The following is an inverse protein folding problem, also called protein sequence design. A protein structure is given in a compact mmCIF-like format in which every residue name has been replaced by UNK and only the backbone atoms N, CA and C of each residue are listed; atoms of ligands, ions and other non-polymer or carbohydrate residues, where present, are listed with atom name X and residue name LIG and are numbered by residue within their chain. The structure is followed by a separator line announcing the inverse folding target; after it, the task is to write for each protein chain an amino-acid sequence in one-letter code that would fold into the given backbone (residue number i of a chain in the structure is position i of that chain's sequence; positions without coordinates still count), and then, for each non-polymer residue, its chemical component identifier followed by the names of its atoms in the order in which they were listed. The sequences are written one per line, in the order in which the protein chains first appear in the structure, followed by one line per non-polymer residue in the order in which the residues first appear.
data_IF_286115428028
#
_entry.id   IF_286115428028
#
_cell.length_a   1.000
_cell.length_b   1.000
_cell.length_c   1.000
_cell.angle_alpha   90.00
_cell.angle_beta   90.00
_cell.angle_gamma   90.00
#
_symmetry.space_group_name_H-M   'P 1'
#
loop_
_entity.id
_entity.type
_entity.pdbx_description
1 polymer ?
#
# COMPACT_ATOMS: atom_id res chain seq x y z
N UNK A 1 -13.65 -15.27 13.95
CA UNK A 1 -13.48 -14.78 12.86
C UNK A 1 -14.46 -13.59 12.61
N UNK A 2 -15.50 -13.15 13.13
CA UNK A 2 -15.88 -12.28 12.68
C UNK A 2 -15.37 -10.97 12.96
N UNK A 3 -14.78 -10.77 14.27
CA UNK A 3 -14.11 -9.19 15.11
C UNK A 3 -12.98 -8.92 14.20
N UNK A 4 -12.17 -10.10 13.60
CA UNK A 4 -11.23 -9.88 12.85
C UNK A 4 -11.53 -9.00 10.97
N UNK A 5 -12.70 -10.10 10.97
CA UNK A 5 -13.56 -9.37 9.35
C UNK A 5 -14.45 -7.75 9.71
N UNK A 6 -14.41 -7.51 10.93
CA UNK A 6 -14.55 -6.30 11.91
C UNK A 6 -13.58 -5.61 11.78
N UNK A 7 -12.40 -5.65 12.20
CA UNK A 7 -11.32 -4.67 12.46
C UNK A 7 -10.98 -4.19 10.91
N UNK A 8 -10.58 -5.28 10.48
CA UNK A 8 -10.08 -5.09 8.60
C UNK A 8 -11.23 -4.36 8.03
N UNK A 9 -12.42 -4.59 8.09
CA UNK A 9 -13.29 -3.72 7.11
C UNK A 9 -13.27 -2.48 7.79
N UNK A 10 -13.15 -1.66 9.59
CA UNK A 10 -13.03 -0.72 10.11
C UNK A 10 -11.73 -0.16 9.70
N UNK A 11 -10.49 -0.78 9.44
CA UNK A 11 -9.48 -0.44 8.51
C UNK A 11 -9.67 0.28 7.43
N UNK A 12 -10.30 -0.88 6.64
CA UNK A 12 -10.57 -0.60 5.46
C UNK A 12 -11.45 0.89 4.78
N UNK A 13 -12.64 1.22 6.14
CA UNK A 13 -13.48 2.38 6.03
C UNK A 13 -12.85 3.37 5.96
N UNK A 14 -11.70 3.66 7.50
CA UNK A 14 -10.95 4.65 7.93
C UNK A 14 -10.14 5.32 6.59
N UNK A 15 -9.25 4.23 5.91
CA UNK A 15 -8.78 4.68 5.00
C UNK A 15 -9.67 5.04 3.76
N UNK A 16 -10.56 4.78 3.32
CA UNK A 16 -11.73 5.42 2.27
C UNK A 16 -12.09 6.88 2.59
N UNK A 17 -12.25 6.83 3.76
CA UNK A 17 -12.73 8.38 4.26
C UNK A 17 -11.61 9.64 4.09
N UNK A 18 -10.23 8.81 4.54
CA UNK A 18 -9.19 9.63 4.41
C UNK A 18 -8.50 9.97 3.15
N UNK A 19 -8.77 9.13 1.90
CA UNK A 19 -8.59 9.27 0.64
C UNK A 19 -8.50 10.63 0.25
N UNK A 20 -9.72 11.67 0.58
CA UNK A 20 -10.25 12.44 -0.26
C UNK A 20 -8.67 13.61 0.37
N UNK A 21 -8.77 13.73 1.27
CA UNK A 21 -7.34 14.44 2.03
C UNK A 21 -6.06 14.16 1.58
N UNK A 22 -6.23 12.60 1.16
CA UNK A 22 -4.59 12.06 1.05
C UNK A 22 -4.63 12.47 -0.40
N UNK A 23 -5.10 12.50 -1.35
CA UNK A 23 -5.46 13.23 -2.77
C UNK A 23 -5.31 14.44 -3.07
N UNK A 24 -5.12 15.25 -2.03
CA UNK A 24 -5.07 16.70 -2.05
C UNK A 24 -3.88 16.99 -1.42
N UNK A 25 -3.29 15.85 -0.55
CA UNK A 25 -1.60 16.93 -0.47
C UNK A 25 -1.04 15.84 -1.64
N UNK A 26 -1.59 14.36 -1.40
CA UNK A 26 -0.70 14.33 -3.43
C UNK A 26 -0.59 15.34 -4.14
N UNK A 27 -1.55 15.65 -5.14
CA UNK A 27 -2.01 16.73 -5.37
C UNK A 27 -0.41 17.84 -5.22
N UNK A 28 -1.05 18.68 -4.07
CA UNK A 28 -0.03 19.52 -3.49
C UNK A 28 1.84 19.28 -3.88
N UNK A 29 1.99 17.94 -3.50
CA UNK A 29 3.56 17.74 -3.62
C UNK A 29 4.05 17.69 -5.00
N UNK A 30 2.88 17.19 -5.73
CA UNK A 30 3.19 16.32 -7.08
C UNK A 30 3.17 17.75 -7.68
N UNK A 31 2.14 18.98 -7.34
CA UNK A 31 2.55 20.91 -7.91
C UNK A 31 1.62 20.99 -9.68
N UNK A 32 2.40 21.39 -10.28
CA UNK A 32 2.22 21.36 -11.79
C UNK A 32 2.57 20.18 -12.48
N UNK A 33 3.87 19.68 -12.29
CA UNK A 33 4.39 18.39 -12.93
C UNK A 33 3.18 17.32 -13.15
N UNK A 34 2.67 17.13 -14.05
CA UNK A 34 1.82 15.99 -14.52
C UNK A 34 2.45 15.20 -14.72
N UNK A 35 3.89 14.83 -14.29
CA UNK A 35 4.59 13.79 -15.08
C UNK A 35 6.09 13.87 -13.78
N UNK A 36 6.03 13.02 -12.88
CA UNK A 36 7.04 13.35 -11.79
C UNK A 36 7.47 11.52 -11.74
N UNK A 37 7.98 11.11 -12.71
CA UNK A 37 8.60 9.48 -12.64
C UNK A 37 9.29 9.56 -11.78
N UNK A 38 10.61 10.13 -11.29
CA UNK A 38 11.17 9.71 -9.82
C UNK A 38 10.39 10.25 -8.77
N UNK A 39 10.83 9.39 -7.65
CA UNK A 39 10.29 9.54 -6.12
C UNK A 39 11.16 10.52 -5.95
N UNK A 40 9.93 10.91 -4.68
CA UNK A 40 10.22 12.51 -4.40
C UNK A 40 9.54 12.26 -2.95
N UNK A 41 10.57 12.58 -2.17
CA UNK A 41 10.61 12.46 -0.62
C UNK A 41 10.34 14.45 0.05
N UNK A 42 9.38 13.87 1.11
CA UNK A 42 8.78 14.67 1.76
C UNK A 42 8.54 14.72 3.05
N UNK A 43 9.15 15.22 4.47
CA UNK A 43 9.53 15.37 5.35
C UNK A 43 8.29 15.51 5.87
N UNK A 44 7.23 14.88 7.05
CA UNK A 44 6.41 15.06 7.57
C UNK A 44 6.56 15.99 9.17
N UNK A 45 4.98 16.33 9.76
CA UNK A 45 5.71 16.63 11.07
C UNK A 45 6.09 16.37 12.16
N UNK A 46 5.87 14.92 11.89
CA UNK A 46 6.25 13.99 12.85
C UNK A 46 7.18 12.97 12.80
N UNK A 47 8.30 13.10 12.46
CA UNK A 47 9.78 12.44 11.64
C UNK A 47 9.09 11.11 11.07
N UNK A 48 8.06 11.27 9.76
CA UNK A 48 7.63 10.60 9.00
C UNK A 48 8.07 11.19 7.84
N UNK A 49 8.30 10.44 6.65
CA UNK A 49 8.58 10.71 4.75
C UNK A 49 7.69 10.70 4.29
N UNK A 50 7.05 11.11 3.36
CA UNK A 50 6.12 10.66 2.42
C UNK A 50 7.01 10.60 0.91
N UNK A 51 6.71 9.56 0.34
CA UNK A 51 7.28 9.32 -1.19
C UNK A 51 5.97 9.63 -1.76
N UNK A 52 6.03 10.55 -2.89
CA UNK A 52 5.44 10.54 -4.03
C UNK A 52 6.03 10.39 -5.15
N UNK A 53 4.99 10.03 -6.30
CA UNK A 53 5.28 9.66 -7.57
C UNK A 53 4.18 9.94 -8.06
N UNK A 54 4.29 10.60 -9.97
CA UNK A 54 3.25 10.67 -10.54
C UNK A 54 3.64 10.18 -11.83
N UNK A 55 3.12 9.53 -12.73
CA UNK A 55 3.52 8.97 -14.06
C UNK A 55 2.26 8.87 -14.80
N UNK A 56 1.98 9.49 -16.21
CA UNK A 56 1.45 9.06 -16.99
C UNK A 56 1.74 7.81 -17.75
N UNK A 57 0.81 6.63 -17.99
CA UNK A 57 0.86 5.81 -18.41
C UNK A 57 -0.20 5.89 -20.03
N UNK A 58 0.28 5.43 -20.89
CA UNK A 58 -0.61 5.28 -21.83
C UNK A 58 -1.24 4.05 -22.18
N UNK A 59 -2.43 3.68 -21.12
CA UNK A 59 -3.06 2.37 -21.12
C UNK A 59 -4.71 2.84 -20.71
N UNK A 60 -5.41 1.72 -20.96
CA UNK A 60 -6.80 2.04 -20.59
C UNK A 60 -6.75 1.94 -19.17
N UNK A 61 -7.50 2.94 -18.44
CA UNK A 61 -7.74 2.61 -17.19
C UNK A 61 -7.82 1.33 -16.10
N UNK A 62 -9.34 1.06 -16.63
CA UNK A 62 -9.53 -0.55 -16.53
C UNK A 62 -7.80 -1.44 -16.18
N UNK A 63 -7.44 -1.45 -17.74
CA UNK A 63 -6.15 -2.77 -17.65
C UNK A 63 -5.24 -2.44 -16.51
N UNK A 64 -4.88 -0.93 -16.24
CA UNK A 64 -3.70 -0.82 -15.88
C UNK A 64 -4.39 -0.82 -14.57
N UNK A 65 -5.49 -0.69 -13.79
CA UNK A 65 -6.17 -1.04 -12.41
C UNK A 65 -5.85 -2.26 -12.02
N UNK A 66 -5.97 -3.46 -12.87
CA UNK A 66 -6.09 -4.72 -12.56
C UNK A 66 -4.85 -5.16 -12.52
N UNK A 67 -4.26 -4.84 -13.49
CA UNK A 67 -2.43 -5.44 -13.41
C UNK A 67 -2.11 -4.53 -12.19
N UNK A 68 -1.88 -3.48 -12.04
CA UNK A 68 -1.52 -3.13 -10.55
C UNK A 68 -2.10 -3.71 -9.57
N UNK A 69 -3.63 -3.87 -9.24
CA UNK A 69 -3.85 -4.91 -8.47
C UNK A 69 -3.41 -5.64 -8.08
N UNK A 70 -3.27 -6.99 -8.95
CA UNK A 70 -2.55 -7.83 -9.37
C UNK A 70 -0.97 -8.00 -8.35
N UNK A 71 -0.11 -7.07 -9.42
CA UNK A 71 0.88 -6.74 -8.85
C UNK A 71 1.01 -6.89 -7.26
N UNK A 72 0.35 -6.18 -6.49
CA UNK A 72 0.66 -5.73 -4.98
C UNK A 72 -0.43 -7.06 -4.09
N UNK A 73 -1.18 -7.32 -4.77
CA UNK A 73 -2.20 -8.88 -3.79
C UNK A 73 -2.34 -9.94 -4.69
N UNK A 74 -1.49 -11.04 -5.97
CA UNK A 74 -1.24 -11.69 -6.22
C UNK A 74 0.26 -12.45 -5.48
N UNK A 75 -0.13 -13.49 -5.32
CA UNK A 75 1.50 -13.92 -4.41
C UNK A 75 2.52 -14.27 -5.61
N UNK A 76 3.69 -13.62 -5.62
CA UNK A 76 4.83 -13.40 -6.85
C UNK A 76 6.08 -13.36 -6.12
N UNK A 77 7.23 -13.31 -6.74
CA UNK A 77 8.60 -13.23 -6.06
C UNK A 77 9.36 -12.18 -7.34
N UNK A 78 9.44 -11.34 -6.73
CA UNK A 78 10.53 -10.52 -7.71
C UNK A 78 11.89 -10.62 -7.44
N UNK A 79 12.97 -9.58 -8.12
CA UNK A 79 14.41 -9.74 -7.73
C UNK A 79 14.77 -9.27 -6.34
N UNK A 80 13.89 -8.78 -5.69
CA UNK A 80 14.28 -7.53 -4.46
C UNK A 80 13.30 -7.54 -3.25
N UNK A 81 11.99 -8.35 -3.76
CA UNK A 81 10.94 -8.24 -3.05
C UNK A 81 9.60 -9.16 -3.27
N UNK A 82 9.03 -9.93 -2.40
CA UNK A 82 7.67 -10.65 -2.46
C UNK A 82 6.81 -10.46 -2.26
N UNK A 83 5.32 -10.74 -2.82
CA UNK A 83 3.98 -10.46 -2.30
C UNK A 83 3.47 -11.97 -1.91
N UNK A 84 2.77 -12.14 -0.88
CA UNK A 84 2.15 -13.42 -0.32
C UNK A 84 0.86 -12.99 -0.24
N UNK A 85 -0.12 -12.98 -0.63
CA UNK A 85 -1.59 -13.37 -0.48
C UNK A 85 -1.50 -14.07 1.20
N UNK A 86 -2.19 -13.44 2.07
CA UNK A 86 -2.37 -13.92 3.59
C UNK A 86 -4.13 -14.02 3.41
N UNK A 87 -4.67 -13.43 2.85
CA UNK A 87 -6.17 -13.54 3.03
C UNK A 87 -6.52 -12.60 1.83
N UNK A 88 -7.96 -12.99 1.09
CA UNK A 88 -8.65 -12.16 0.58
C UNK A 88 -10.15 -12.28 1.30
N UNK A 89 -10.47 -11.21 1.81
CA UNK A 89 -12.07 -10.90 2.37
C UNK A 89 -12.92 -10.31 1.61
N UNK A 90 -12.83 -9.99 0.54
CA UNK A 90 -13.50 -9.39 -0.89
C UNK A 90 -12.78 -9.33 -2.03
N UNK A 91 -13.64 -9.04 -3.17
CA UNK A 91 -13.11 -8.86 -4.85
C UNK A 91 -12.11 -7.86 -4.39
N UNK A 92 -12.41 -6.60 -3.52
CA UNK A 92 -11.48 -5.42 -3.46
C UNK A 92 -10.55 -5.39 -2.12
N UNK A 93 -10.54 -6.27 -1.40
CA UNK A 93 -10.06 -6.11 -0.12
C UNK A 93 -9.53 -7.44 0.18
N UNK A 94 -8.21 -7.02 0.15
CA UNK A 94 -6.75 -8.07 0.46
C UNK A 94 -5.83 -8.20 1.63
N UNK A 95 -5.49 -8.89 2.41
CA UNK A 95 -4.43 -9.17 3.27
C UNK A 95 -2.70 -9.78 2.67
N UNK A 96 -1.93 -8.99 2.94
CA UNK A 96 -0.98 -9.64 2.36
C UNK A 96 0.03 -9.25 3.36
N UNK A 97 1.40 -10.27 2.86
CA UNK A 97 2.41 -10.16 2.92
C UNK A 97 3.43 -9.24 2.15
N UNK A 98 4.42 -8.58 2.48
CA UNK A 98 5.38 -8.01 1.76
C UNK A 98 6.87 -8.21 2.52
N UNK A 99 7.64 -8.95 1.48
CA UNK A 99 8.71 -9.04 2.09
C UNK A 99 10.08 -7.94 0.64
N UNK A 100 10.85 -7.07 1.73
CA UNK A 100 11.51 -6.66 1.04
C UNK A 100 13.56 -7.09 1.18
N UNK A 101 13.58 -8.17 0.54
CA UNK A 101 15.17 -8.49 0.54
C UNK A 101 16.09 -8.03 1.37
N UNK A 102 16.30 -7.09 1.28
CA UNK A 102 17.03 -5.62 1.11
C UNK A 102 16.96 -4.29 2.00
N UNK A 103 15.45 -4.79 2.71
CA UNK A 103 14.50 -3.86 3.07
C UNK A 103 15.35 -2.88 4.16
N UNK A 104 16.17 -3.18 5.27
CA UNK A 104 16.75 -2.73 6.25
C UNK A 104 18.41 -2.53 6.04
N UNK A 105 18.95 -3.15 5.55
CA UNK A 105 20.30 -3.33 5.25
C UNK A 105 20.33 -3.99 4.28
N UNK A 106 21.63 -4.22 3.72
CA UNK A 106 21.72 -5.67 2.92
C UNK A 106 21.89 -6.34 3.27
N UNK A 107 21.22 -7.76 2.94
CA UNK A 107 20.68 -9.00 3.15
C UNK A 107 19.87 -9.01 4.56
N UNK A 108 19.16 -8.00 5.03
CA UNK A 108 18.59 -7.84 5.98
C UNK A 108 17.41 -7.48 5.77
N UNK A 109 16.29 -8.68 5.74
CA UNK A 109 14.91 -8.40 5.12
C UNK A 109 13.92 -7.58 6.01
N UNK A 110 13.03 -6.83 5.10
CA UNK A 110 11.80 -5.80 6.02
C UNK A 110 10.26 -6.66 5.89
N UNK A 111 9.72 -7.00 6.81
CA UNK A 111 8.02 -7.70 6.33
C UNK A 111 7.57 -6.92 7.07
N UNK A 112 6.35 -6.52 5.92
CA UNK A 112 5.24 -5.97 6.46
C UNK A 112 3.76 -7.11 5.94
N UNK A 113 2.80 -6.75 7.12
CA UNK A 113 1.63 -7.43 6.60
C UNK A 113 0.73 -5.74 6.40
N UNK A 114 0.04 -6.07 4.85
CA UNK A 114 -0.67 -4.95 4.62
C UNK A 114 -1.64 -5.20 4.56
N UNK A 115 -2.91 -4.47 4.69
CA UNK A 115 -4.35 -4.67 4.05
C UNK A 115 -4.16 -3.40 3.07
N UNK A 116 -5.15 -4.08 2.08
CA UNK A 116 -5.00 -3.06 0.70
C UNK A 116 -6.72 -3.29 0.64
N UNK A 117 -7.19 -1.81 -0.06
CA UNK A 117 -8.68 -1.46 -0.54
C UNK A 117 -8.50 -1.09 -1.89
N UNK A 118 -9.24 -1.58 -2.63
CA UNK A 118 -9.43 -0.65 -4.13
C UNK A 118 -10.74 -0.10 -4.09
N UNK A 119 -10.52 1.14 -4.59
CA UNK A 119 -11.96 1.91 -4.40
C UNK A 119 -12.19 2.41 -5.72
N UNK A 120 -13.18 2.68 -6.26
CA UNK A 120 -13.39 2.71 -7.90
C UNK A 120 -15.19 3.75 -7.88
N UNK A 121 -14.28 4.77 -8.77
CA UNK A 121 -15.31 5.45 -9.20
C UNK A 121 -15.71 5.65 -10.50
N UNK A 122 -16.02 6.32 -11.15
CA UNK A 122 -16.37 6.23 -12.80
C UNK A 122 -15.07 6.72 -13.67
N UNK A 123 -14.55 7.04 -13.25
CA UNK A 123 -13.41 7.94 -13.61
C UNK A 123 -11.90 7.66 -13.31
N UNK A 124 -11.97 6.81 -11.99
CA UNK A 124 -10.95 6.59 -11.30
C UNK A 124 -11.25 5.35 -10.15
N UNK A 125 -9.53 5.10 -10.22
CA UNK A 125 -9.50 3.95 -8.74
C UNK A 125 -8.78 3.74 -7.92
N UNK A 126 -8.80 4.29 -6.77
CA UNK A 126 -7.80 4.44 -5.64
C UNK A 126 -7.68 2.98 -5.12
N UNK A 127 -6.42 2.79 -4.81
CA UNK A 127 -5.88 1.75 -4.12
C UNK A 127 -5.31 2.21 -2.82
N UNK A 128 -6.00 2.02 -1.38
CA UNK A 128 -5.01 2.30 -0.20
C UNK A 128 -4.54 1.07 0.77
N UNK A 129 -3.81 1.62 1.34
CA UNK A 129 -2.85 0.43 1.88
C UNK A 129 -3.00 1.12 3.39
N UNK A 130 -2.39 0.07 4.41
CA UNK A 130 -1.90 0.50 5.53
C UNK A 130 -1.34 -0.80 5.75
N UNK A 131 -0.31 -0.82 6.58
CA UNK A 131 0.24 -2.07 7.59
C UNK A 131 -0.28 -2.69 9.00
N UNK A 132 -0.61 -3.58 9.28
CA UNK A 132 -0.71 -4.22 10.63
C UNK A 132 1.14 -4.50 11.13
N UNK A 133 1.27 -3.96 12.22
CA UNK A 133 2.26 -4.17 13.39
C UNK A 133 2.57 -5.38 13.99
N UNK A 134 0.87 -5.65 14.52
CA UNK A 134 0.70 -6.28 15.80
C UNK A 134 -0.41 -7.23 15.20
N UNK A 135 -0.32 -8.16 14.61
CA UNK A 135 -1.12 -9.43 13.96
C UNK A 135 -0.75 -10.68 15.02
N UNK A 136 -1.31 -11.47 16.03
CA UNK A 136 -1.19 -12.71 16.53
C UNK A 136 -1.69 -13.92 15.60
N UNK A 137 -2.34 -13.88 14.51
CA UNK A 137 -2.51 -14.56 13.54
C UNK A 137 -1.38 -14.90 12.31
N UNK A 138 -0.80 -13.82 11.67
CA UNK A 138 -0.01 -13.49 10.75
C UNK A 138 1.16 -12.66 11.37
N UNK A 139 2.22 -12.84 12.49
CA UNK A 139 2.77 -12.78 13.56
C UNK A 139 4.22 -12.21 12.52
N UNK A 140 4.63 -11.58 12.42
CA UNK A 140 5.84 -10.98 11.89
C UNK A 140 6.85 -11.12 12.81
N UNK A 141 7.87 -11.81 12.22
CA UNK A 141 9.06 -12.10 12.72
C UNK A 141 9.94 -10.73 13.33
N UNK A 142 10.63 -11.25 14.39
CA UNK A 142 11.39 -10.02 15.77
C UNK A 142 12.20 -9.34 14.20
N UNK A 143 12.14 -8.08 14.02
CA UNK A 143 12.97 -7.07 12.99
C UNK A 143 13.33 -5.96 13.36
N UNK A 144 14.55 -5.70 13.55
CA UNK A 144 15.25 -4.68 14.44
C UNK A 144 14.38 -2.70 13.78
N UNK A 145 13.79 -2.58 13.04
CA UNK A 145 12.92 -1.70 12.61
C UNK A 145 11.33 -1.87 12.96
N UNK A 146 10.48 -1.22 13.55
CA UNK A 146 8.83 -1.52 13.21
C UNK A 146 8.66 0.02 12.24
N UNK A 147 8.34 -0.49 11.15
CA UNK A 147 8.02 0.46 9.81
C UNK A 147 6.18 0.79 10.20
N UNK A 148 5.70 2.24 10.26
CA UNK A 148 4.29 2.66 10.11
C UNK A 148 4.05 2.77 8.82
N UNK A 149 3.20 2.07 8.02
CA UNK A 149 2.76 2.66 6.31
C UNK A 149 1.22 2.96 6.10
N UNK A 150 1.13 3.91 5.57
CA UNK A 150 -0.14 3.90 4.69
C UNK A 150 -0.16 5.04 3.73
N UNK A 151 -0.75 4.15 3.03
CA UNK A 151 -0.56 4.58 1.35
C UNK A 151 -1.93 4.73 0.56
#
# INVERSE_FOLDING_TARGET
MQFRADGYQWIADALEKETKAALRQVRDRVGRDRHVPQVRFFTTNGDGIDLVRCRLVDMPLESFSRCIWGTFTSTMTYDDWSVQCLERLDDNTCYCRVVFDHGIAPNVPLRLNILQRQVRTKDRVVIVLRNVVEDNEFPLPPQSVRLLMNG
#
